data_IF_920497593968
#
_entry.id   IF_920497593968
#
_cell.length_a   1.000
_cell.length_b   1.000
_cell.length_c   1.000
_cell.angle_alpha   90.00
_cell.angle_beta   90.00
_cell.angle_gamma   90.00
#
_symmetry.space_group_name_H-M   'P 1'
#
loop_
_entity.id
_entity.type
_entity.pdbx_description
1 polymer ?
#
# COMPACT_ATOMS: atom_id res chain seq x y z
N UNK A 1 -61.82 44.29 28.67
CA UNK A 1 -61.69 42.88 27.34
C UNK A 1 -60.30 42.94 27.28
N UNK A 2 -59.32 42.04 27.88
CA UNK A 2 -58.79 40.74 27.26
C UNK A 2 -58.54 40.85 26.18
N UNK A 3 -57.69 39.51 25.75
CA UNK A 3 -56.75 38.92 26.23
C UNK A 3 -55.73 38.80 25.06
N UNK A 4 -54.59 38.13 25.24
CA UNK A 4 -54.06 36.87 26.45
C UNK A 4 -52.49 36.88 26.13
N UNK A 5 -51.33 36.02 26.47
CA UNK A 5 -49.85 35.77 26.63
C UNK A 5 -50.04 34.01 25.78
N UNK A 6 -49.27 34.05 25.11
CA UNK A 6 -48.92 32.66 24.15
C UNK A 6 -47.00 32.71 24.12
N UNK A 7 -46.77 31.41 24.12
CA UNK A 7 -45.08 31.53 24.71
C UNK A 7 -44.01 31.14 23.12
N UNK A 8 -42.71 31.59 23.90
CA UNK A 8 -41.28 31.11 22.42
C UNK A 8 -41.76 30.31 21.82
N UNK A 9 -42.07 30.64 20.37
CA UNK A 9 -41.05 29.45 19.69
C UNK A 9 -40.00 29.09 19.61
N UNK A 10 -39.34 28.28 20.19
CA UNK A 10 -37.21 27.94 20.41
C UNK A 10 -37.44 27.54 18.61
N UNK A 11 -36.38 28.15 17.98
CA UNK A 11 -36.33 27.98 16.51
C UNK A 11 -35.59 26.53 15.97
N UNK A 12 -36.40 25.85 15.92
CA UNK A 12 -35.52 24.44 15.74
C UNK A 12 -34.33 23.67 14.42
N UNK A 13 -33.91 24.88 14.13
CA UNK A 13 -33.18 24.89 12.67
C UNK A 13 -31.72 24.96 13.19
N UNK A 14 -31.51 25.47 14.51
CA UNK A 14 -29.97 26.07 14.99
C UNK A 14 -29.31 24.48 15.35
N UNK A 15 -30.08 23.49 16.18
CA UNK A 15 -29.74 22.27 16.89
C UNK A 15 -29.01 21.42 16.22
N UNK A 16 -29.65 21.19 14.85
CA UNK A 16 -29.34 20.38 13.81
C UNK A 16 -28.14 20.33 12.82
N UNK A 17 -27.47 21.77 12.85
CA UNK A 17 -25.86 22.11 12.85
C UNK A 17 -25.20 21.90 13.95
N UNK A 18 -25.49 22.19 15.18
CA UNK A 18 -24.37 22.31 15.90
C UNK A 18 -24.28 20.31 16.66
N UNK A 19 -25.62 19.53 16.26
CA UNK A 19 -25.49 18.29 16.17
C UNK A 19 -24.29 17.20 15.65
N UNK A 20 -23.77 18.11 14.09
CA UNK A 20 -22.94 17.59 13.37
C UNK A 20 -21.46 17.31 13.69
N UNK A 21 -20.89 18.74 14.62
CA UNK A 21 -19.58 18.40 15.39
C UNK A 21 -19.36 17.46 16.89
N UNK A 22 -20.17 16.34 17.32
CA UNK A 22 -20.50 16.24 18.56
C UNK A 22 -20.30 14.92 18.51
N UNK A 23 -19.26 13.88 18.90
CA UNK A 23 -18.65 12.67 18.97
C UNK A 23 -19.73 12.48 20.42
N UNK A 24 -20.56 11.12 19.46
CA UNK A 24 -21.41 10.58 20.60
C UNK A 24 -20.76 10.03 21.81
N UNK A 25 -21.26 9.98 22.99
CA UNK A 25 -20.31 9.27 24.40
C UNK A 25 -19.64 7.69 24.34
N UNK A 26 -20.40 7.18 23.61
CA UNK A 26 -20.41 5.79 23.23
C UNK A 26 -19.24 5.44 22.60
N UNK A 27 -18.72 6.45 21.62
CA UNK A 27 -17.12 6.43 20.45
C UNK A 27 -16.54 6.72 21.70
N UNK A 28 -16.28 7.46 22.52
CA UNK A 28 -15.58 7.80 23.40
C UNK A 28 -15.59 7.26 24.87
N UNK A 29 -16.27 6.58 24.74
CA UNK A 29 -16.18 5.15 26.16
C UNK A 29 -15.53 3.54 24.91
N UNK A 30 -15.82 3.50 23.87
CA UNK A 30 -15.33 2.40 23.33
C UNK A 30 -13.42 2.68 23.05
N UNK A 31 -13.17 4.13 22.36
CA UNK A 31 -11.91 4.19 22.56
C UNK A 31 -11.30 4.04 23.58
N UNK A 32 -11.62 5.04 24.99
CA UNK A 32 -10.90 4.44 26.33
C UNK A 32 -11.13 2.78 27.01
N UNK A 33 -12.34 2.11 26.12
CA UNK A 33 -11.85 0.82 26.34
C UNK A 33 -10.72 0.01 26.05
N UNK A 34 -10.62 0.46 24.33
CA UNK A 34 -9.57 -0.13 23.83
C UNK A 34 -8.63 -0.10 24.20
N UNK A 35 -8.05 1.51 24.34
CA UNK A 35 -6.88 2.15 24.91
C UNK A 35 -6.38 1.07 26.53
N UNK A 36 -7.31 1.03 27.07
CA UNK A 36 -7.33 0.30 28.26
C UNK A 36 -6.79 -0.61 28.59
N UNK A 37 -7.47 -1.56 27.85
CA UNK A 37 -7.13 -3.19 27.45
C UNK A 37 -5.77 -2.82 26.31
N UNK A 38 -5.10 -2.09 25.79
CA UNK A 38 -3.72 -2.39 25.14
C UNK A 38 -3.83 -2.85 23.64
N UNK A 39 -4.96 -3.53 23.69
CA UNK A 39 -4.85 -4.24 22.41
C UNK A 39 -4.68 -2.99 21.02
N UNK A 40 -4.47 -2.14 20.97
CA UNK A 40 -4.82 -1.07 19.91
C UNK A 40 -4.38 0.61 19.88
N UNK A 41 -3.62 1.13 19.29
CA UNK A 41 -3.23 2.53 19.76
C UNK A 41 -4.00 3.34 18.95
N UNK A 42 -4.84 4.14 19.69
CA UNK A 42 -6.09 5.19 18.60
C UNK A 42 -5.69 6.59 18.68
N UNK A 43 -5.64 7.15 17.80
CA UNK A 43 -5.45 8.97 17.59
C UNK A 43 -6.18 9.69 16.83
N UNK A 44 -6.83 11.24 17.71
CA UNK A 44 -7.23 11.55 17.38
C UNK A 44 -6.42 12.66 16.20
N UNK A 45 -7.10 13.07 14.84
CA UNK A 45 -6.59 13.46 13.83
C UNK A 45 -7.04 15.45 14.17
N UNK A 46 -6.66 16.40 13.29
CA UNK A 46 -7.21 17.46 13.04
C UNK A 46 -8.80 18.26 14.15
N UNK A 47 -9.44 17.27 13.32
CA UNK A 47 -10.97 16.86 13.56
C UNK A 47 -10.97 15.73 14.30
N UNK A 48 -11.79 15.82 15.74
CA UNK A 48 -12.43 14.67 16.45
C UNK A 48 -13.20 13.62 15.68
N UNK A 49 -13.71 14.18 14.62
CA UNK A 49 -14.20 12.88 13.46
C UNK A 49 -13.03 11.82 12.81
N UNK A 50 -11.64 11.98 12.22
CA UNK A 50 -10.67 11.24 12.24
C UNK A 50 -9.99 10.76 13.18
N UNK A 51 -10.05 9.54 12.62
CA UNK A 51 -9.30 8.85 14.18
C UNK A 51 -8.05 7.85 13.62
N UNK A 52 -6.71 8.00 13.59
CA UNK A 52 -5.52 6.91 13.51
C UNK A 52 -5.80 5.26 14.33
N UNK A 53 -6.35 5.07 13.66
CA UNK A 53 -6.07 2.76 14.66
C UNK A 53 -4.76 2.52 14.23
N UNK A 54 -3.65 1.54 15.38
CA UNK A 54 -2.62 1.37 14.36
C UNK A 54 -2.89 -0.21 15.70
N UNK A 55 -2.86 -0.85 14.24
CA UNK A 55 -3.05 -2.59 15.06
C UNK A 55 -1.62 -3.23 14.44
N UNK A 56 -0.94 -4.20 16.00
CA UNK A 56 -0.14 -5.15 15.33
C UNK A 56 -0.88 -6.24 15.05
N UNK A 57 0.25 -6.80 14.28
CA UNK A 57 0.01 -8.08 13.79
C UNK A 57 0.41 -9.07 15.02
N UNK A 58 -0.40 -10.28 15.21
CA UNK A 58 -0.19 -11.17 16.14
C UNK A 58 0.98 -12.12 15.91
N UNK A 59 1.35 -11.88 14.99
CA UNK A 59 2.42 -12.86 14.11
C UNK A 59 4.07 -12.64 13.70
N UNK A 60 3.77 -11.00 14.25
CA UNK A 60 5.30 -10.25 13.86
C UNK A 60 5.02 -8.44 14.98
N UNK A 61 6.58 -8.04 14.75
CA UNK A 61 6.54 -6.61 15.37
C UNK A 61 6.09 -5.69 14.76
N UNK A 62 4.91 -5.92 13.33
CA UNK A 62 4.97 -5.06 12.06
C UNK A 62 3.60 -4.47 12.50
N UNK A 63 3.19 -2.78 12.87
CA UNK A 63 2.83 -2.26 13.02
C UNK A 63 1.39 -1.93 11.67
N UNK A 64 0.66 -2.24 11.43
CA UNK A 64 -0.48 -1.91 10.34
C UNK A 64 -1.11 -0.71 11.07
N UNK A 65 -1.20 0.67 10.07
CA UNK A 65 -2.09 1.75 10.28
C UNK A 65 -3.19 1.86 9.32
N UNK A 66 -4.36 2.40 10.23
CA UNK A 66 -5.59 2.74 8.96
C UNK A 66 -6.38 3.81 9.42
N UNK A 67 -7.39 4.30 8.78
CA UNK A 67 -7.32 6.18 9.25
C UNK A 67 -9.00 5.54 8.92
N UNK A 68 -9.60 6.44 9.86
CA UNK A 68 -11.12 6.19 9.71
C UNK A 68 -11.76 7.03 10.15
N UNK A 69 -12.30 7.75 9.51
CA UNK A 69 -13.37 8.61 9.47
C UNK A 69 -15.06 8.11 10.25
N UNK A 70 -15.29 9.30 11.25
CA UNK A 70 -16.93 8.68 11.95
C UNK A 70 -17.82 9.88 10.90
N UNK A 71 -18.47 9.47 10.96
CA UNK A 71 -19.31 10.09 9.88
C UNK A 71 -20.82 10.41 10.91
N UNK A 72 -21.02 10.04 12.31
CA UNK A 72 -21.73 9.91 13.05
C UNK A 72 -22.65 8.50 14.20
N UNK A 73 -23.32 8.71 14.65
CA UNK A 73 -23.24 7.41 16.18
C UNK A 73 -23.28 5.92 15.01
N UNK A 74 -22.40 5.30 15.09
CA UNK A 74 -22.78 3.42 14.81
C UNK A 74 -22.33 4.07 13.14
N UNK A 75 -21.18 4.60 12.96
CA UNK A 75 -20.99 4.88 11.34
C UNK A 75 -20.02 5.37 11.12
N UNK A 76 -18.96 4.79 11.26
CA UNK A 76 -17.85 4.56 10.84
C UNK A 76 -17.20 4.15 9.53
N UNK A 77 -16.13 4.55 9.07
CA UNK A 77 -15.81 4.41 7.78
C UNK A 77 -14.01 4.49 7.58
N UNK A 78 -13.81 3.26 7.05
CA UNK A 78 -12.09 2.89 6.78
C UNK A 78 -11.88 3.94 5.46
N UNK A 79 -11.46 5.16 5.90
CA UNK A 79 -10.30 6.29 4.73
C UNK A 79 -9.40 6.05 3.69
N UNK A 80 -8.59 5.17 4.17
CA UNK A 80 -7.11 4.84 3.89
C UNK A 80 -6.78 3.74 5.42
N UNK A 81 -5.72 2.91 4.04
CA UNK A 81 -4.93 1.83 5.34
C UNK A 81 -3.63 1.66 4.31
N UNK A 82 -2.42 0.74 4.77
CA UNK A 82 -1.18 0.67 3.81
C UNK A 82 -1.35 -0.63 3.44
N UNK A 83 -2.36 -1.05 3.29
CA UNK A 83 -2.20 -2.30 2.81
C UNK A 83 -3.23 -2.29 1.32
N UNK A 84 -3.40 -3.55 0.85
CA UNK A 84 -3.94 -3.45 -0.62
C UNK A 84 -5.62 -3.65 -0.39
N UNK A 85 -5.71 -2.83 -1.62
CA UNK A 85 -7.63 -2.78 -1.08
C UNK A 85 -8.32 -3.54 -1.50
N UNK A 86 -9.82 -3.49 -0.23
CA UNK A 86 -9.99 -4.88 -0.15
C UNK A 86 -11.52 -3.96 0.36
N UNK A 87 -12.98 -5.20 0.39
CA UNK A 87 -13.91 -4.29 0.50
C UNK A 87 -14.58 -4.10 2.00
N UNK A 88 -13.89 -3.94 2.84
CA UNK A 88 -13.54 -3.49 4.22
C UNK A 88 -13.72 -1.44 4.04
N UNK A 89 -12.69 -1.39 2.38
CA UNK A 89 -13.06 -0.17 3.20
C UNK A 89 -14.20 0.81 2.10
N UNK A 90 -15.11 -0.36 1.80
CA UNK A 90 -16.49 0.32 1.04
C UNK A 90 -17.43 0.24 2.23
N UNK A 91 -17.21 -0.47 3.56
CA UNK A 91 -18.11 -0.69 4.36
C UNK A 91 -17.86 0.26 4.98
N UNK A 92 -19.88 0.87 5.86
CA UNK A 92 -20.03 1.52 7.08
C UNK A 92 -20.14 0.30 8.17
N UNK A 93 -19.01 0.79 9.67
CA UNK A 93 -19.37 -0.17 10.59
C UNK A 93 -19.22 0.69 12.02
N UNK A 94 -20.41 -0.05 12.67
CA UNK A 94 -20.61 0.00 13.92
C UNK A 94 -20.08 0.10 15.22
N UNK A 95 -19.02 -0.26 15.27
CA UNK A 95 -17.98 0.35 15.98
C UNK A 95 -16.54 0.04 15.78
N UNK A 96 -15.33 0.95 16.34
CA UNK A 96 -13.82 0.14 16.35
C UNK A 96 -13.75 -0.97 16.63
N UNK A 97 -14.20 -2.12 16.98
CA UNK A 97 -13.93 -3.38 17.68
C UNK A 97 -14.51 -3.97 16.48
N UNK A 98 -15.40 -4.14 15.41
CA UNK A 98 -15.38 -4.38 14.45
C UNK A 98 -14.52 -3.87 13.35
N UNK A 99 -14.24 -2.61 13.13
CA UNK A 99 -12.95 -2.47 12.24
C UNK A 99 -12.07 -3.26 12.67
N UNK A 100 -11.95 -3.17 13.87
CA UNK A 100 -10.21 -3.56 14.15
C UNK A 100 -9.92 -5.00 13.84
N UNK A 101 -11.21 -5.81 14.75
CA UNK A 101 -11.58 -7.17 14.17
C UNK A 101 -11.31 -7.67 12.49
N UNK A 102 -12.58 -7.06 11.95
CA UNK A 102 -12.65 -7.20 10.55
C UNK A 102 -10.86 -6.94 9.90
N UNK A 103 -10.16 -5.75 10.34
CA UNK A 103 -9.28 -5.79 9.67
C UNK A 103 -7.78 -6.46 10.44
N UNK A 104 -7.67 -6.90 11.11
CA UNK A 104 -6.60 -8.18 12.24
C UNK A 104 -6.72 -9.11 11.11
N UNK A 105 -8.54 -9.71 10.67
CA UNK A 105 -8.52 -10.97 9.73
C UNK A 105 -7.88 -10.32 8.30
N UNK A 106 -8.17 -9.55 7.81
CA UNK A 106 -7.47 -9.43 7.03
C UNK A 106 -6.03 -9.28 6.58
N UNK A 107 -5.76 -8.34 7.91
CA UNK A 107 -3.81 -8.95 8.06
C UNK A 107 -3.40 -10.02 7.85
N UNK A 108 -4.36 -10.74 8.73
CA UNK A 108 -3.70 -12.47 8.94
C UNK A 108 -3.80 -13.59 7.66
N UNK A 109 -4.76 -12.79 6.46
CA UNK A 109 -5.36 -13.54 5.04
C UNK A 109 -3.93 -13.05 4.07
N UNK A 110 -3.41 -11.92 4.75
CA UNK A 110 -2.29 -11.33 3.51
C UNK A 110 -1.08 -11.99 3.98
N UNK A 111 -0.84 -12.81 5.14
CA UNK A 111 0.73 -13.16 5.66
C UNK A 111 1.48 -13.73 4.29
N UNK A 112 0.90 -14.71 3.87
CA UNK A 112 1.44 -15.21 2.55
C UNK A 112 2.05 -14.25 1.39
N UNK A 113 0.91 -12.67 1.17
CA UNK A 113 1.62 -11.81 0.37
C UNK A 113 2.44 -11.10 0.52
N UNK A 114 2.92 -10.48 2.46
CA UNK A 114 3.64 -10.00 2.78
C UNK A 114 5.12 -10.59 2.87
N UNK A 115 5.00 -12.22 3.29
CA UNK A 115 6.14 -12.86 3.08
C UNK A 115 6.67 -12.70 1.63
N UNK A 116 5.88 -13.26 0.93
CA UNK A 116 6.61 -13.35 -0.63
C UNK A 116 7.26 -11.93 -1.14
N UNK A 117 6.27 -10.65 -1.01
CA UNK A 117 6.93 -9.40 -1.29
C UNK A 117 7.96 -9.00 -0.35
N UNK A 118 8.43 -9.23 1.11
CA UNK A 118 10.00 -9.49 2.39
C UNK A 118 10.75 -10.04 1.50
N UNK A 119 10.17 -11.29 0.86
CA UNK A 119 11.69 -12.29 0.47
C UNK A 119 12.17 -11.61 -0.97
N UNK A 120 10.99 -10.94 -2.20
CA UNK A 120 11.77 -10.43 -3.36
C UNK A 120 12.23 -9.00 -2.87
N UNK A 121 12.03 -8.30 -1.73
CA UNK A 121 12.83 -7.01 -1.60
C UNK A 121 14.00 -7.75 -0.73
N UNK A 122 14.25 -8.83 0.07
CA UNK A 122 15.46 -8.96 0.61
C UNK A 122 16.57 -9.70 -0.43
N UNK A 123 15.82 -10.22 -1.53
CA UNK A 123 17.19 -11.60 -2.10
C UNK A 123 17.37 -11.44 -3.77
N UNK A 124 16.09 -9.80 -3.79
CA UNK A 124 16.44 -9.44 -5.27
C UNK A 124 16.64 -7.83 -5.30
N UNK A 125 17.21 -7.38 -6.60
CA UNK A 125 17.44 -6.17 -6.61
C UNK A 125 16.55 -5.24 -7.33
N UNK A 126 15.63 -4.94 -6.54
CA UNK A 126 14.42 -4.30 -6.56
C UNK A 126 14.59 -2.59 -7.17
N UNK A 127 14.12 -2.26 -7.91
CA UNK A 127 14.64 -1.29 -8.86
C UNK A 127 13.05 -0.45 -8.91
N UNK A 128 12.12 -0.84 -9.04
CA UNK A 128 10.57 -0.61 -8.64
C UNK A 128 9.31 -1.57 -7.82
N UNK A 129 8.77 -0.75 -7.17
CA UNK A 129 8.66 0.88 -6.23
C UNK A 129 10.30 1.05 -5.32
N UNK A 130 9.89 2.00 -5.98
CA UNK A 130 12.08 2.87 -5.03
C UNK A 130 11.36 2.54 -3.37
N UNK A 131 10.41 2.77 -2.75
CA UNK A 131 10.46 2.50 -1.71
C UNK A 131 8.96 1.73 -1.20
N UNK A 132 9.59 0.27 -1.26
CA UNK A 132 8.08 -0.87 -1.32
C UNK A 132 7.29 -0.65 -0.28
N UNK A 133 6.23 -0.70 -0.57
CA UNK A 133 5.06 -0.58 0.55
C UNK A 133 4.17 -2.27 0.29
N UNK A 134 3.48 -2.59 1.10
CA UNK A 134 2.37 -3.43 0.85
C UNK A 134 1.35 -3.36 0.40
N UNK A 135 1.19 -2.19 -0.38
CA UNK A 135 0.31 -1.39 -1.32
C UNK A 135 0.37 -1.98 -2.45
N UNK A 136 1.98 -1.69 -2.72
CA UNK A 136 2.42 -2.06 -3.94
C UNK A 136 2.75 -3.66 -4.36
N UNK A 137 2.15 -4.11 -5.07
CA UNK A 137 1.54 -5.23 -5.92
C UNK A 137 2.57 -6.04 -6.61
N UNK A 138 3.51 -5.40 -6.93
CA UNK A 138 4.34 -5.48 -7.82
C UNK A 138 5.88 -5.44 -7.15
N UNK A 139 7.01 -5.91 -8.12
CA UNK A 139 8.24 -5.55 -7.82
C UNK A 139 8.90 -5.67 -9.53
N UNK A 140 9.69 -4.88 -9.61
CA UNK A 140 10.45 -4.36 -10.76
C UNK A 140 12.01 -5.57 -10.63
N UNK A 141 12.14 -6.70 -10.70
CA UNK A 141 14.11 -6.79 -10.11
C UNK A 141 14.85 -6.42 -11.26
N UNK A 142 16.24 -5.90 -10.93
CA UNK A 142 17.05 -5.40 -12.56
C UNK A 142 17.62 -7.27 -12.64
N UNK A 143 17.59 -7.47 -14.13
CA UNK A 143 18.28 -8.42 -14.52
C UNK A 143 19.66 -8.44 -15.17
N UNK A 144 19.67 -7.07 -16.50
CA UNK A 144 20.76 -6.83 -16.21
C UNK A 144 20.76 -5.02 -16.67
N UNK A 145 21.82 -4.25 -17.01
CA UNK A 145 21.79 -2.87 -17.54
C UNK A 145 20.21 -2.31 -18.02
N UNK A 146 19.62 -3.21 -18.93
CA UNK A 146 18.32 -2.95 -19.48
C UNK A 146 17.66 -3.40 -19.62
N UNK A 147 17.21 -4.80 -19.08
CA UNK A 147 16.44 -5.49 -18.43
C UNK A 147 15.73 -5.66 -16.91
N UNK A 148 14.29 -5.76 -16.82
CA UNK A 148 13.62 -5.86 -15.64
C UNK A 148 12.90 -6.89 -15.79
N UNK A 149 12.72 -7.99 -14.66
CA UNK A 149 11.60 -8.50 -14.66
C UNK A 149 10.31 -8.25 -13.58
N UNK A 150 9.07 -7.79 -13.96
CA UNK A 150 7.89 -7.50 -13.66
C UNK A 150 7.66 -9.07 -13.43
N UNK A 151 6.61 -8.71 -12.05
CA UNK A 151 6.11 -9.93 -11.21
C UNK A 151 5.43 -8.53 -10.20
N UNK A 152 4.06 -9.86 -10.25
CA UNK A 152 2.94 -9.05 -9.23
C UNK A 152 2.93 -10.49 -8.62
N UNK A 153 2.46 -9.83 -7.23
CA UNK A 153 2.18 -11.24 -6.19
C UNK A 153 0.88 -10.58 -5.92
N UNK A 154 -0.12 -11.82 -6.21
CA UNK A 154 -1.44 -11.91 -5.59
C UNK A 154 -1.99 -12.07 -3.69
N UNK A 155 -2.86 -11.53 -3.52
CA UNK A 155 -3.11 -11.58 -1.66
C UNK A 155 -2.94 -13.09 -1.37
N UNK A 156 -2.73 -14.01 -2.46
CA UNK A 156 -3.05 -15.58 -2.08
C UNK A 156 -1.27 -15.61 -1.89
N UNK A 157 -0.20 -15.01 -1.74
CA UNK A 157 1.09 -15.28 -2.40
C UNK A 157 1.50 -15.37 -3.44
N UNK A 158 0.99 -15.50 -4.16
CA UNK A 158 1.03 -16.25 -5.77
C UNK A 158 1.68 -15.33 -6.99
N UNK A 159 2.89 -15.63 -7.84
CA UNK A 159 3.26 -15.02 -8.91
C UNK A 159 2.29 -14.65 -9.33
N UNK A 160 2.26 -13.73 -10.36
CA UNK A 160 1.27 -13.28 -11.60
C UNK A 160 2.02 -12.40 -12.20
N UNK A 161 0.95 -11.87 -13.75
CA UNK A 161 1.73 -11.07 -14.41
C UNK A 161 3.41 -10.75 -14.50
N UNK A 162 4.29 -11.97 -14.74
CA UNK A 162 5.45 -12.49 -14.75
C UNK A 162 5.70 -11.97 -16.33
N UNK A 163 6.68 -10.57 -16.63
CA UNK A 163 7.07 -10.59 -17.66
C UNK A 163 8.41 -9.88 -17.91
N UNK A 164 9.16 -9.39 -19.00
CA UNK A 164 10.34 -8.85 -18.96
C UNK A 164 9.94 -7.21 -19.99
N UNK A 165 10.69 -5.94 -18.94
CA UNK A 165 10.57 -5.15 -19.18
C UNK A 165 12.04 -4.63 -19.93
N UNK A 166 12.56 -4.28 -21.09
CA UNK A 166 13.64 -4.62 -21.93
C UNK A 166 13.52 -4.92 -23.22
N UNK A 167 14.80 -4.70 -24.14
CA UNK A 167 15.17 -5.66 -24.97
C UNK A 167 16.51 -6.54 -24.66
N UNK A 168 16.25 -7.42 -24.58
CA UNK A 168 16.73 -8.97 -24.83
C UNK A 168 15.91 -10.15 -25.07
N UNK A 169 16.86 -10.92 -26.49
CA UNK A 169 16.18 -12.17 -26.82
C UNK A 169 16.62 -13.45 -25.76
N UNK A 170 17.80 -13.23 -25.50
CA UNK A 170 18.57 -14.35 -24.48
C UNK A 170 17.66 -14.27 -22.59
N UNK A 171 17.08 -13.15 -22.63
CA UNK A 171 16.15 -13.34 -21.20
C UNK A 171 14.58 -13.79 -21.57
N UNK A 172 14.13 -13.44 -22.91
CA UNK A 172 12.62 -13.68 -23.14
C UNK A 172 12.77 -15.74 -23.46
N UNK A 173 14.02 -15.84 -23.82
CA UNK A 173 13.85 -17.63 -23.96
C UNK A 173 14.30 -18.47 -22.40
N UNK A 174 15.05 -17.79 -21.81
CA UNK A 174 14.76 -17.89 -20.39
C UNK A 174 13.78 -17.97 -20.07
N UNK A 175 12.77 -17.19 -19.59
CA UNK A 175 12.14 -16.32 -19.15
C UNK A 175 10.72 -17.46 -19.40
N UNK A 176 10.49 -17.60 -20.66
CA UNK A 176 9.65 -18.43 -21.56
C UNK A 176 9.73 -20.04 -20.84
N UNK A 177 11.58 -20.17 -21.14
CA UNK A 177 11.50 -21.77 -20.59
C UNK A 177 11.25 -21.80 -19.23
N UNK A 178 11.51 -20.61 -18.39
CA UNK A 178 11.50 -20.96 -17.02
C UNK A 178 10.00 -21.29 -16.75
N UNK A 179 9.26 -20.26 -17.39
CA UNK A 179 7.48 -20.19 -16.85
C UNK A 179 7.21 -21.63 -16.81
N UNK A 180 7.53 -22.38 -17.67
CA UNK A 180 7.41 -23.91 -18.30
C UNK A 180 7.91 -25.05 -17.19
N UNK A 181 8.93 -24.41 -16.32
CA UNK A 181 9.55 -25.10 -14.85
C UNK A 181 9.13 -24.43 -13.97
N UNK A 182 7.74 -23.58 -13.65
CA UNK A 182 7.18 -22.86 -12.52
C UNK A 182 7.03 -23.60 -11.71
N UNK A 183 7.74 -23.72 -10.46
CA UNK A 183 6.87 -24.99 -9.19
C UNK A 183 6.38 -24.12 -8.52
N UNK A 184 5.06 -24.56 -8.42
CA UNK A 184 3.84 -23.69 -7.28
C UNK A 184 4.26 -24.06 -5.74
N UNK A 185 4.76 -25.26 -5.57
CA UNK A 185 5.01 -25.10 -4.56
C UNK A 185 6.80 -24.69 -3.81
N UNK A 186 7.16 -24.11 -4.40
CA UNK A 186 8.48 -23.01 -3.87
C UNK A 186 7.44 -21.93 -4.18
N UNK A 187 8.37 -20.96 -3.13
CA UNK A 187 8.56 -19.43 -3.24
C UNK A 187 8.82 -18.86 -4.28
N UNK A 188 8.38 -17.28 -4.53
CA UNK A 188 8.60 -16.82 -6.18
C UNK A 188 10.32 -16.55 -6.06
N UNK A 189 10.96 -15.88 -5.36
CA UNK A 189 12.52 -15.98 -5.08
C UNK A 189 13.00 -17.15 -5.98
N UNK A 190 12.35 -18.28 -4.82
CA UNK A 190 13.30 -20.12 -5.67
C UNK A 190 13.28 -19.96 -7.14
N UNK A 191 11.76 -19.86 -7.28
CA UNK A 191 11.33 -20.04 -8.59
C UNK A 191 12.25 -18.72 -9.65
N UNK A 192 11.99 -17.58 -9.72
CA UNK A 192 13.39 -16.38 -10.16
C UNK A 192 14.44 -17.32 -9.85
N UNK A 193 14.97 -17.23 -8.96
CA UNK A 193 16.44 -17.82 -8.94
C UNK A 193 16.92 -19.19 -10.02
N UNK A 194 15.79 -19.95 -9.55
CA UNK A 194 16.00 -21.49 -10.69
C UNK A 194 16.29 -21.03 -11.96
N UNK A 195 15.26 -19.91 -12.75
CA UNK A 195 15.63 -18.98 -13.73
C UNK A 195 16.33 -18.46 -14.35
N UNK A 196 17.42 -17.87 -13.68
CA UNK A 196 17.84 -16.40 -13.51
C UNK A 196 19.61 -16.84 -12.93
N UNK A 197 19.51 -17.64 -12.34
CA UNK A 197 20.67 -17.66 -11.26
C UNK A 197 22.20 -17.27 -11.13
N UNK A 198 22.47 -16.71 -12.42
CA UNK A 198 24.31 -16.91 -12.57
C UNK A 198 24.53 -14.94 -12.67
N UNK A 199 23.66 -14.20 -13.00
CA UNK A 199 23.93 -12.66 -13.19
C UNK A 199 22.83 -11.47 -12.61
N UNK A 200 22.31 -12.16 -11.14
CA UNK A 200 21.79 -11.07 -10.84
C UNK A 200 23.00 -10.71 -9.26
N UNK A 201 23.98 -9.92 -10.15
CA UNK A 201 25.10 -8.92 -9.72
C UNK A 201 24.54 -8.14 -8.91
N UNK A 202 24.61 -7.41 -7.83
CA UNK A 202 24.10 -6.26 -7.10
C UNK A 202 25.04 -5.41 -7.86
N UNK A 203 24.13 -4.72 -9.10
CA UNK A 203 24.93 -3.25 -9.51
C UNK A 203 23.84 -1.98 -9.30
N UNK A 204 25.44 -1.07 -8.83
CA UNK A 204 24.74 0.12 -8.73
C UNK A 204 23.68 1.36 -9.14
N UNK A 205 22.96 1.56 -8.09
CA UNK A 205 21.76 2.43 -8.88
C UNK A 205 22.05 3.39 -10.24
N UNK A 206 20.90 3.38 -11.13
CA UNK A 206 21.86 4.28 -12.20
C UNK A 206 21.17 5.27 -12.32
N UNK A 207 22.72 6.47 -12.83
CA UNK A 207 22.39 7.21 -12.74
C UNK A 207 22.10 8.40 -13.89
N UNK A 208 21.40 9.47 -13.83
CA UNK A 208 20.35 10.38 -15.27
C UNK A 208 21.28 11.05 -15.48
N UNK A 209 21.15 11.20 -16.61
CA UNK A 209 22.41 11.65 -18.07
C UNK A 209 21.72 12.71 -18.31
N UNK A 210 20.58 13.14 -17.34
CA UNK A 210 20.12 14.42 -17.63
C UNK A 210 20.30 16.07 -16.81
N UNK A 211 19.41 15.26 -15.18
CA UNK A 211 19.40 15.76 -13.88
C UNK A 211 20.67 15.63 -13.37
N UNK A 212 21.69 14.28 -13.54
CA UNK A 212 22.40 13.82 -12.69
C UNK A 212 22.59 13.31 -11.39
N UNK A 213 21.12 12.86 -11.35
CA UNK A 213 20.53 12.52 -10.35
C UNK A 213 19.68 11.36 -10.35
N UNK A 214 19.94 10.34 -9.41
CA UNK A 214 19.06 8.89 -9.32
C UNK A 214 17.90 8.95 -9.64
N UNK A 215 17.19 9.61 -8.42
CA UNK A 215 15.96 9.71 -7.54
C UNK A 215 15.69 11.51 -7.81
N UNK A 216 14.51 11.67 -8.13
CA UNK A 216 13.69 12.74 -8.15
C UNK A 216 12.74 13.39 -7.23
N UNK A 217 12.61 13.92 -6.46
CA UNK A 217 11.36 14.42 -5.79
C UNK A 217 10.02 13.93 -5.80
N UNK A 218 9.99 14.43 -6.98
CA UNK A 218 8.25 14.55 -7.44
C UNK A 218 7.83 13.63 -8.87
N UNK A 219 9.41 12.34 -8.73
CA UNK A 219 8.99 11.73 -10.09
C UNK A 219 9.78 10.47 -9.21
N UNK A 220 8.83 9.22 -8.25
CA UNK A 220 8.87 7.85 -8.27
C UNK A 220 9.76 6.87 -8.72
N UNK A 221 9.94 7.72 -10.41
CA UNK A 221 10.87 6.69 -11.14
C UNK A 221 12.56 7.07 -11.17
N UNK A 222 13.14 5.26 -11.21
CA UNK A 222 14.73 5.24 -11.82
C UNK A 222 14.75 5.30 -13.03
N UNK A 223 16.30 6.05 -13.33
CA UNK A 223 16.47 6.20 -14.49
C UNK A 223 16.62 5.12 -15.93
N UNK A 224 15.77 5.11 -16.76
CA UNK A 224 15.57 4.40 -17.48
C UNK A 224 16.45 4.04 -18.97
N UNK A 225 16.99 3.52 -19.45
CA UNK A 225 17.74 3.05 -20.40
C UNK A 225 16.87 3.46 -21.73
N UNK A 226 16.04 4.30 -22.29
CA UNK A 226 15.08 4.53 -22.84
C UNK A 226 15.78 4.35 -24.31
N UNK A 227 17.03 4.66 -24.93
CA UNK A 227 17.87 4.53 -26.00
C UNK A 227 18.08 3.36 -26.46
N UNK A 228 17.37 2.51 -27.67
CA UNK A 228 17.55 2.25 -28.67
C UNK A 228 18.84 1.74 -29.17
N UNK A 229 19.80 1.96 -28.96
CA UNK A 229 20.94 2.08 -29.12
C UNK A 229 21.84 1.39 -28.25
N UNK A 230 22.20 -0.16 -27.89
CA UNK A 230 22.38 -0.66 -26.93
C UNK A 230 23.90 -0.54 -26.46
N UNK A 231 24.61 0.10 -26.99
CA UNK A 231 26.28 0.92 -26.62
C UNK A 231 26.00 2.46 -26.12
N UNK A 232 24.73 2.56 -26.20
CA UNK A 232 24.49 4.34 -25.67
C UNK A 232 25.16 4.04 -24.20
N UNK A 233 25.05 3.34 -23.16
CA UNK A 233 25.32 3.14 -21.71
C UNK A 233 24.07 4.50 -20.96
N UNK A 234 23.72 5.29 -21.78
CA UNK A 234 22.31 6.35 -21.00
C UNK A 234 21.77 6.17 -20.31
N UNK A 235 21.02 6.55 -19.02
CA UNK A 235 19.87 6.41 -18.28
C UNK A 235 18.98 7.66 -18.47
N UNK A 236 17.65 7.81 -18.18
CA UNK A 236 17.42 8.76 -17.93
C UNK A 236 15.70 8.54 -17.17
N UNK A 237 15.27 9.57 -16.40
CA UNK A 237 14.32 9.71 -16.07
C UNK A 237 13.08 9.95 -17.26
N UNK A 238 11.77 9.62 -16.67
CA UNK A 238 10.97 9.61 -17.97
C UNK A 238 10.14 11.05 -18.13
N UNK A 239 10.44 11.97 -16.96
CA UNK A 239 10.01 13.24 -16.98
C UNK A 239 11.33 13.67 -17.45
N UNK A 240 12.62 13.63 -17.23
CA UNK A 240 13.70 14.31 -17.57
C UNK A 240 13.80 14.61 -19.39
N UNK A 241 12.92 13.77 -20.37
CA UNK A 241 13.12 13.44 -21.32
C UNK A 241 11.69 14.31 -21.88
N UNK A 242 10.61 14.68 -21.35
CA UNK A 242 9.58 15.98 -22.04
C UNK A 242 10.03 16.78 -21.28
N UNK A 243 10.49 17.69 -22.26
CA UNK A 243 10.39 19.45 -22.64
C UNK A 243 8.70 19.71 -22.30
N UNK A 244 8.14 20.47 -21.81
CA UNK A 244 7.12 21.50 -21.83
C UNK A 244 6.93 22.83 -22.37
#
# INVERSE_FOLDING_TARGET
>A
MSEFYSPIRPNMQTLSLLSLDIIDKDLLDEVKKLADEGSIAIYFGKTLRDLKCVIKDDNSETEHELFIHYKGPKKLTIVSVSLPYSSLQEKEYRSLEEIATAYKNYVNNLAPYCYELERIDRFCSVMQPLHPSFKDDYRRILLDERTWLHVEVTTAGLATNIHLIGQSDLWHDKLQSGLLSWDHDKDIVENIMSVFVQDLSTRESPTCGICLCDELPDDLGLPLPLCQNPTCGVHFHRNCLYQV
#
